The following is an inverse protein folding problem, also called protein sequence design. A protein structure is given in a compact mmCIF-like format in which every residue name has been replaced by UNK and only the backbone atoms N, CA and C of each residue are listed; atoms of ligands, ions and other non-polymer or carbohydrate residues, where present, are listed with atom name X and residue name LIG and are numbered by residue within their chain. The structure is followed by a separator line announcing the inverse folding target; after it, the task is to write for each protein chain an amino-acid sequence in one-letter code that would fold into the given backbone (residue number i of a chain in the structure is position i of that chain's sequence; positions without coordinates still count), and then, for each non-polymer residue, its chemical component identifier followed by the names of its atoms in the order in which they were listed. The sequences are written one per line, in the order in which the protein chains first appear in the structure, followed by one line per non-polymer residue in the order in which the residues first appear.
data_IF_241938526838
#
_entry.id   IF_241938526838
#
_cell.length_a   1.000
_cell.length_b   1.000
_cell.length_c   1.000
_cell.angle_alpha   90.00
_cell.angle_beta   90.00
_cell.angle_gamma   90.00
#
_symmetry.space_group_name_H-M   'P 1'
#
loop_
_entity.id
_entity.type
_entity.pdbx_description
1 polymer ?
#
# COMPACT_ATOMS: atom_id res chain seq x y z
N UNK A 1 15.03 11.08 8.67
CA UNK A 1 14.02 10.56 9.68
C UNK A 1 12.74 9.62 9.01
N UNK A 2 12.58 8.60 9.75
CA UNK A 2 12.22 7.63 8.57
C UNK A 2 10.85 8.12 8.62
N UNK A 3 9.84 7.28 7.59
CA UNK A 3 8.05 7.55 7.50
C UNK A 3 8.04 6.90 8.79
N UNK A 4 8.29 5.44 8.66
CA UNK A 4 7.99 3.91 8.99
C UNK A 4 9.19 4.13 10.04
N UNK A 5 9.12 3.59 11.25
CA UNK A 5 10.25 3.17 12.29
C UNK A 5 9.52 2.63 12.88
N UNK A 6 9.87 0.78 13.57
CA UNK A 6 9.15 -0.23 13.94
C UNK A 6 10.46 -0.52 14.70
N UNK A 7 10.32 -0.54 16.11
CA UNK A 7 11.30 -0.98 16.95
C UNK A 7 11.26 -2.36 17.84
N UNK A 8 11.62 -3.36 17.40
CA UNK A 8 11.76 -4.20 18.55
C UNK A 8 10.04 -4.85 19.16
N UNK A 9 9.36 -5.18 17.95
CA UNK A 9 8.14 -5.00 18.34
C UNK A 9 7.21 -6.43 18.64
N UNK A 10 6.70 -6.25 19.04
CA UNK A 10 5.93 -8.06 19.41
C UNK A 10 4.46 -7.77 19.22
N UNK A 11 3.76 -8.66 18.71
CA UNK A 11 2.23 -8.94 19.02
C UNK A 11 1.79 -10.54 19.33
N UNK A 12 1.73 -10.39 19.69
CA UNK A 12 0.61 -11.20 20.67
C UNK A 12 -0.66 -11.65 20.86
N UNK A 13 -1.26 -12.80 20.21
CA UNK A 13 -2.63 -12.99 20.29
C UNK A 13 -3.16 -13.89 21.22
N UNK A 14 -4.16 -14.02 21.81
CA UNK A 14 -4.67 -15.29 23.19
C UNK A 14 -3.76 -15.40 23.92
N UNK A 15 -3.43 -14.67 25.09
CA UNK A 15 -2.06 -14.63 25.91
C UNK A 15 -3.03 -16.06 26.96
N UNK A 16 -1.90 -17.23 27.02
CA UNK A 16 -2.26 -18.04 28.34
C UNK A 16 -2.10 -19.25 27.73
N UNK A 17 -2.86 -20.28 27.06
CA UNK A 17 -2.53 -21.60 26.78
C UNK A 17 -2.87 -21.93 25.03
N UNK A 18 -3.30 -20.81 24.68
CA UNK A 18 -3.27 -20.90 22.95
C UNK A 18 -2.26 -19.47 22.87
N UNK A 19 -1.33 -19.53 23.40
CA UNK A 19 -0.74 -18.09 22.48
C UNK A 19 -0.48 -18.12 21.33
N UNK A 20 -0.02 -17.23 20.37
CA UNK A 20 0.18 -16.59 19.34
C UNK A 20 1.50 -15.69 19.21
N UNK A 21 2.78 -15.73 18.95
CA UNK A 21 3.50 -14.96 18.74
C UNK A 21 3.28 -14.47 17.26
N UNK A 22 2.44 -13.94 17.09
CA UNK A 22 2.46 -13.41 15.52
C UNK A 22 3.50 -12.46 14.63
N UNK A 23 4.17 -11.76 15.73
CA UNK A 23 5.58 -10.41 15.67
C UNK A 23 6.42 -11.06 16.91
N UNK A 24 7.89 -10.96 16.54
CA UNK A 24 8.57 -11.47 17.75
C UNK A 24 9.81 -10.72 17.28
N UNK A 25 9.68 -9.35 17.96
CA UNK A 25 10.78 -8.41 17.91
C UNK A 25 11.02 -8.41 16.47
N UNK A 26 10.08 -7.82 15.91
CA UNK A 26 10.13 -7.36 14.61
C UNK A 26 10.69 -5.76 14.79
N UNK A 27 11.84 -5.25 14.12
CA UNK A 27 12.33 -4.27 13.52
C UNK A 27 12.30 -3.69 12.13
N UNK A 28 11.90 -3.12 11.87
CA UNK A 28 11.74 -2.43 10.32
C UNK A 28 11.68 -0.93 10.60
N UNK A 29 12.77 -0.30 9.47
CA UNK A 29 12.44 1.50 8.89
C UNK A 29 12.28 1.23 7.49
N UNK A 30 11.25 2.16 7.22
CA UNK A 30 10.95 2.67 5.95
C UNK A 30 10.94 4.37 5.85
N UNK A 31 11.76 4.52 4.53
CA UNK A 31 11.82 6.04 4.12
C UNK A 31 11.17 6.74 3.09
N UNK A 32 11.07 7.94 3.13
CA UNK A 32 10.16 8.24 2.17
C UNK A 32 10.37 7.50 0.83
N UNK A 33 9.93 7.36 -0.46
CA UNK A 33 9.92 7.19 -1.31
C UNK A 33 10.33 6.21 -1.92
N UNK A 34 10.42 5.14 -0.86
CA UNK A 34 10.86 3.57 -1.13
C UNK A 34 9.16 2.77 -1.58
N UNK A 35 10.17 1.85 -2.67
CA UNK A 35 9.08 0.73 -2.61
C UNK A 35 9.68 -0.43 -2.20
N UNK A 36 9.14 -1.11 -1.29
CA UNK A 36 9.37 -2.29 -0.50
C UNK A 36 8.67 -3.07 -0.80
N UNK A 37 8.94 -4.64 -0.90
CA UNK A 37 8.38 -5.81 -0.64
C UNK A 37 8.72 -6.25 0.62
N UNK A 38 7.52 -6.73 1.58
CA UNK A 38 7.40 -7.98 2.07
C UNK A 38 6.66 -8.81 1.98
N UNK A 39 7.68 -9.92 2.17
CA UNK A 39 7.50 -11.46 1.64
C UNK A 39 7.61 -12.87 3.26
N UNK A 40 6.80 -13.53 2.75
CA UNK A 40 7.05 -14.69 3.58
C UNK A 40 6.20 -15.69 3.40
N UNK A 41 5.72 -16.75 3.82
CA UNK A 41 4.86 -18.30 3.81
C UNK A 41 3.50 -17.30 4.30
N UNK A 42 2.34 -17.95 4.23
CA UNK A 42 1.77 -18.45 4.97
C UNK A 42 1.35 -18.15 6.37
N UNK A 43 0.86 -17.58 7.04
CA UNK A 43 1.24 -17.54 8.68
C UNK A 43 2.40 -17.14 8.94
N UNK A 44 3.32 -16.69 8.23
CA UNK A 44 4.48 -15.73 9.01
C UNK A 44 4.90 -14.58 9.75
N UNK A 45 3.39 -14.25 9.75
CA UNK A 45 3.33 -12.83 10.25
C UNK A 45 3.17 -11.05 9.56
N UNK A 46 2.88 -11.53 8.39
CA UNK A 46 2.87 -10.92 6.84
C UNK A 46 1.62 -9.47 7.40
N UNK A 47 0.51 -10.67 7.13
CA UNK A 47 -0.60 -9.79 7.81
C UNK A 47 -1.08 -9.08 9.04
N UNK A 48 -0.13 -9.59 10.05
CA UNK A 48 -0.19 -8.89 10.85
C UNK A 48 0.73 -7.90 11.12
N UNK A 49 2.02 -7.77 10.68
CA UNK A 49 2.73 -6.81 10.19
C UNK A 49 1.99 -5.59 9.59
N UNK A 50 1.44 -5.92 8.23
CA UNK A 50 0.39 -4.85 7.59
C UNK A 50 -0.59 -4.60 8.60
N UNK A 51 -1.31 -5.12 8.99
CA UNK A 51 -2.24 -4.01 10.15
C UNK A 51 -1.55 -3.17 10.94
N UNK A 52 -0.89 -3.46 11.64
CA UNK A 52 0.49 -2.50 12.43
C UNK A 52 0.64 -1.48 11.82
N UNK A 53 1.23 -1.74 10.54
CA UNK A 53 1.72 -0.33 10.00
C UNK A 53 0.96 0.06 9.09
N UNK A 54 -0.21 -0.31 8.76
CA UNK A 54 -1.96 0.81 8.19
C UNK A 54 -2.89 0.64 9.94
N UNK A 55 -1.97 0.90 11.03
CA UNK A 55 -2.83 1.31 12.31
C UNK A 55 -4.59 0.64 12.24
N UNK A 56 -4.42 -0.54 11.80
CA UNK A 56 -5.29 -1.47 11.75
C UNK A 56 -5.15 -1.87 13.46
N UNK A 57 -4.34 -2.44 14.05
CA UNK A 57 -3.93 -2.96 15.56
C UNK A 57 -2.80 -2.50 15.97
N UNK A 58 -2.67 -2.39 16.62
CA UNK A 58 -1.13 -1.76 17.19
C UNK A 58 -1.01 -3.31 18.24
N UNK A 59 0.80 -2.69 18.64
CA UNK A 59 1.76 -3.73 19.47
C UNK A 59 1.66 -3.85 20.45
N UNK A 60 1.48 -4.95 21.03
CA UNK A 60 1.96 -5.37 22.59
C UNK A 60 2.66 -4.93 23.22
N UNK A 61 3.78 -4.96 22.50
CA UNK A 61 5.20 -4.34 23.07
C UNK A 61 6.03 -3.70 21.71
N UNK A 62 7.06 -2.70 22.38
CA UNK A 62 8.34 -2.16 20.99
C UNK A 62 7.57 -1.16 21.33
N UNK A 63 7.92 -0.08 20.40
CA UNK A 63 8.19 1.19 19.49
C UNK A 63 7.31 1.19 17.62
N UNK A 64 6.23 2.05 17.72
CA UNK A 64 6.16 2.14 16.35
C UNK A 64 5.85 3.31 16.13
N UNK A 65 6.68 4.41 15.34
CA UNK A 65 6.02 5.56 15.11
C UNK A 65 5.86 5.92 13.31
N UNK A 66 5.13 6.31 13.22
CA UNK A 66 4.63 7.07 11.62
C UNK A 66 4.51 8.47 11.40
N UNK A 67 5.54 8.36 10.65
CA UNK A 67 6.06 10.34 10.71
C UNK A 67 6.23 11.32 12.12
N UNK A 68 7.31 10.10 12.64
CA UNK A 68 7.57 10.67 13.83
C UNK A 68 6.51 11.22 15.20
N UNK A 69 5.53 10.27 15.10
CA UNK A 69 4.27 10.00 15.71
C UNK A 69 4.71 9.12 16.11
N UNK A 70 4.39 8.60 18.07
CA UNK A 70 4.42 7.28 18.71
C UNK A 70 2.75 6.53 18.73
N UNK A 71 2.88 5.70 18.09
CA UNK A 71 1.12 4.82 17.64
C UNK A 71 1.21 4.64 19.28
N UNK A 72 1.50 4.16 20.25
CA UNK A 72 1.10 3.71 21.72
C UNK A 72 0.26 4.98 22.28
N UNK A 73 0.91 6.37 21.93
CA UNK A 73 0.31 7.19 22.41
C UNK A 73 -0.67 7.59 21.99
N UNK A 74 -1.32 7.42 20.29
CA UNK A 74 -2.39 7.97 20.05
C UNK A 74 -3.84 7.28 20.85
N UNK A 75 -4.72 8.03 20.24
CA UNK A 75 -5.67 7.35 21.04
C UNK A 75 -6.43 6.46 19.79
N UNK A 76 -7.72 6.36 19.58
CA UNK A 76 -8.34 5.25 18.66
C UNK A 76 -8.70 6.20 17.32
N UNK A 77 -9.09 7.76 17.95
CA UNK A 77 -10.12 8.64 17.09
C UNK A 77 -8.78 9.27 16.27
N UNK A 78 -7.37 9.56 16.94
CA UNK A 78 -5.82 10.19 16.08
C UNK A 78 -5.80 9.16 15.17
N UNK A 79 -5.62 7.65 15.45
CA UNK A 79 -5.21 6.51 14.36
C UNK A 79 -6.14 6.76 13.52
N UNK A 80 -7.39 6.66 13.78
CA UNK A 80 -8.15 6.75 12.12
C UNK A 80 -8.21 8.52 11.48
N UNK A 81 -7.69 9.15 12.11
CA UNK A 81 -7.04 10.11 10.83
C UNK A 81 -5.78 10.36 10.44
N UNK A 82 -4.87 9.45 11.29
CA UNK A 82 -3.91 9.16 10.44
C UNK A 82 -3.84 8.44 9.63
N UNK A 83 -4.54 6.83 9.72
CA UNK A 83 -4.83 6.41 8.61
C UNK A 83 -5.20 6.89 7.57
N UNK A 84 -6.80 7.42 7.98
CA UNK A 84 -7.11 8.32 6.45
C UNK A 84 -6.50 9.44 6.10
N UNK A 85 -5.54 9.86 6.68
CA UNK A 85 -4.44 11.11 5.53
C UNK A 85 -2.91 10.46 5.22
N UNK A 86 -2.70 9.69 6.26
CA UNK A 86 -1.33 9.04 5.52
C UNK A 86 -0.76 7.68 4.85
N UNK A 87 -2.23 7.17 5.06
CA UNK A 87 -2.37 5.84 4.27
C UNK A 87 -3.55 4.97 3.21
N UNK A 88 -2.33 5.12 2.16
CA UNK A 88 -3.65 4.24 1.15
C UNK A 88 -3.85 2.71 1.14
N UNK A 89 -4.89 1.96 1.60
CA UNK A 89 -4.53 0.65 1.31
C UNK A 89 -5.40 0.15 -0.10
N UNK A 90 -4.52 -1.20 -0.41
CA UNK A 90 -4.95 -1.73 -1.43
C UNK A 90 -4.84 -3.38 -1.07
N UNK A 91 -6.29 -3.77 -1.01
CA UNK A 91 -6.25 -5.09 -0.31
C UNK A 91 -6.61 -6.41 -1.81
N UNK A 92 -6.18 -7.52 -1.30
CA UNK A 92 -6.69 -8.96 -2.17
C UNK A 92 -7.64 -8.73 -3.01
N UNK A 93 -8.99 -8.76 -2.08
CA UNK A 93 -10.47 -8.65 -2.33
C UNK A 93 -11.40 -7.55 -2.19
N UNK A 94 -10.68 -6.52 -3.18
CA UNK A 94 -10.71 -5.49 -3.42
C UNK A 94 -11.06 -4.28 -2.70
N UNK A 95 -12.44 -4.41 -1.82
CA UNK A 95 -13.34 -4.03 -0.64
C UNK A 95 -14.01 -3.43 -1.12
N UNK A 96 -14.25 -3.36 -1.93
CA UNK A 96 -15.68 -2.52 -2.62
C UNK A 96 -16.72 -2.82 -2.17
N UNK A 97 -17.27 -1.81 -1.75
CA UNK A 97 -18.74 -1.67 -1.18
C UNK A 97 -19.52 -1.75 -3.04
N UNK A 98 -20.40 -3.18 -2.62
CA UNK A 98 -20.96 -3.88 -3.75
C UNK A 98 -22.42 -2.94 -4.72
N UNK A 99 -23.18 -1.92 -3.29
CA UNK A 99 -23.72 -0.70 -3.69
C UNK A 99 -23.74 0.29 -4.51
N UNK A 100 -22.40 0.60 -4.07
CA UNK A 100 -21.81 1.62 -4.59
C UNK A 100 -20.82 1.70 -6.13
N UNK A 101 -21.01 2.66 -7.11
CA UNK A 101 -20.72 3.22 -8.26
C UNK A 101 -19.21 2.84 -7.61
N UNK A 102 -18.12 2.63 -9.12
CA UNK A 102 -16.51 3.13 -8.99
C UNK A 102 -16.30 4.47 -8.46
N UNK A 103 -16.97 5.73 -8.96
CA UNK A 103 -16.43 7.16 -8.34
C UNK A 103 -17.19 6.87 -6.61
N UNK A 104 -18.10 6.61 -6.07
CA UNK A 104 -18.71 6.61 -5.19
C UNK A 104 -17.83 5.63 -4.00
N UNK A 105 -17.42 4.80 -4.48
CA UNK A 105 -16.21 4.00 -3.86
C UNK A 105 -14.79 4.24 -3.50
N UNK A 106 -14.87 5.24 -4.49
CA UNK A 106 -13.32 6.15 -4.26
C UNK A 106 -13.55 7.22 -3.37
N UNK A 107 -14.43 8.26 -3.45
CA UNK A 107 -15.44 8.72 -2.81
C UNK A 107 -15.05 9.19 -1.19
N UNK A 108 -15.00 7.59 -0.75
CA UNK A 108 -15.07 7.19 0.54
C UNK A 108 -14.22 7.95 1.52
N UNK A 109 -12.81 7.50 1.22
CA UNK A 109 -11.81 7.83 1.92
C UNK A 109 -11.90 10.00 2.11
N UNK A 110 -12.12 10.75 1.03
CA UNK A 110 -12.79 11.90 0.77
C UNK A 110 -13.43 12.78 1.77
N UNK A 111 -14.79 11.77 2.12
CA UNK A 111 -16.11 11.71 2.85
C UNK A 111 -15.24 12.10 4.56
N UNK A 112 -14.62 10.67 4.35
CA UNK A 112 -13.98 10.94 6.40
C UNK A 112 -13.43 12.09 5.75
N UNK A 113 -12.69 12.99 5.14
CA UNK A 113 -12.00 14.16 5.63
C UNK A 113 -12.91 15.16 5.69
N UNK A 114 -14.46 15.12 5.50
CA UNK A 114 -15.47 16.06 5.42
C UNK A 114 -15.27 16.89 4.25
N UNK A 115 -14.77 16.51 3.20
CA UNK A 115 -14.08 17.31 1.86
C UNK A 115 -16.19 17.53 1.20
N UNK A 116 -16.47 18.51 0.76
CA UNK A 116 -17.47 18.92 -0.24
C UNK A 116 -17.38 17.98 -1.38
N UNK A 117 -19.55 17.68 -1.20
CA UNK A 117 -19.72 16.90 -2.26
C UNK A 117 -18.89 17.04 -3.67
N UNK A 118 -18.99 18.39 -4.35
CA UNK A 118 -17.89 18.65 -5.49
C UNK A 118 -16.70 18.50 -5.36
N UNK A 119 -16.42 18.66 -4.65
CA UNK A 119 -14.87 18.84 -4.39
C UNK A 119 -14.02 17.23 -4.68
N UNK A 120 -14.70 16.73 -3.89
CA UNK A 120 -14.55 15.25 -3.60
C UNK A 120 -14.75 14.25 -5.01
N UNK A 121 -16.13 14.66 -5.58
CA UNK A 121 -16.68 14.02 -6.98
C UNK A 121 -15.33 14.21 -7.97
N UNK A 122 -14.87 15.59 -7.72
CA UNK A 122 -13.84 16.25 -9.15
C UNK A 122 -12.81 14.90 -8.54
N UNK A 123 -11.96 14.93 -7.50
CA UNK A 123 -11.00 14.54 -7.18
C UNK A 123 -11.12 12.70 -7.54
N UNK A 124 -12.32 12.11 -7.17
CA UNK A 124 -12.64 11.39 -7.76
C UNK A 124 -12.88 10.36 -9.00
N UNK A 125 -13.02 11.64 -9.52
CA UNK A 125 -12.89 11.49 -11.05
C UNK A 125 -11.85 11.42 -11.86
N UNK A 126 -10.68 12.23 -11.23
CA UNK A 126 -9.88 12.49 -11.45
C UNK A 126 -8.47 11.33 -11.28
N UNK A 127 -8.90 10.55 -10.55
CA UNK A 127 -8.13 9.12 -9.28
C UNK A 127 -8.34 7.87 -10.93
N UNK A 128 -10.02 7.96 -10.75
CA UNK A 128 -10.61 6.83 -11.83
C UNK A 128 -9.92 7.10 -13.14
N UNK A 129 -9.58 8.45 -13.81
CA UNK A 129 -8.81 8.46 -14.81
C UNK A 129 -7.22 8.36 -14.91
N UNK A 130 -6.87 8.37 -13.69
CA UNK A 130 -5.48 8.15 -13.86
C UNK A 130 -4.92 6.36 -13.82
N UNK A 131 -6.25 5.74 -13.56
CA UNK A 131 -6.15 4.30 -13.44
C UNK A 131 -6.62 3.85 -14.67
N UNK A 132 -7.24 4.56 -15.94
CA UNK A 132 -8.22 3.85 -17.51
C UNK A 132 -9.45 3.95 -17.02
N UNK A 133 -10.07 4.48 -15.66
CA UNK A 133 -11.45 4.01 -15.50
C UNK A 133 -12.23 4.92 -16.29
N UNK A 134 -11.94 6.12 -16.87
CA UNK A 134 -12.69 7.09 -16.79
C UNK A 134 -14.19 7.26 -17.44
N UNK A 135 -14.22 6.16 -18.63
CA UNK A 135 -15.49 5.30 -18.94
C UNK A 135 -16.33 4.07 -18.20
N UNK A 136 -15.56 4.16 -17.03
CA UNK A 136 -16.59 2.93 -15.95
C UNK A 136 -16.73 3.70 -14.57
N UNK A 137 -16.71 5.05 -14.52
CA UNK A 137 -17.21 5.70 -13.12
C UNK A 137 -18.13 5.32 -12.69
N UNK A 138 -19.34 4.94 -13.06
CA UNK A 138 -20.49 5.05 -12.61
C UNK A 138 -21.14 3.30 -12.64
N UNK A 139 -20.27 2.36 -13.15
CA UNK A 139 -20.23 1.27 -12.82
C UNK A 139 -20.45 0.62 -11.89
N UNK A 140 -21.24 -0.59 -11.39
CA UNK A 140 -21.45 -1.28 -9.93
C UNK A 140 -20.40 -2.20 -9.67
N UNK A 141 -19.51 -2.47 -8.76
CA UNK A 141 -18.68 -3.70 -8.99
C UNK A 141 -18.99 -4.93 -9.60
N UNK A 142 -20.14 -5.33 -9.57
CA UNK A 142 -20.67 -6.51 -9.97
C UNK A 142 -20.52 -6.37 -11.87
N UNK A 143 -20.43 -5.09 -12.62
CA UNK A 143 -20.50 -4.61 -13.37
C UNK A 143 -18.91 -4.76 -13.88
N UNK A 144 -17.83 -5.05 -13.33
CA UNK A 144 -16.32 -4.64 -13.58
C UNK A 144 -15.93 -6.17 -13.55
N UNK A 145 -14.66 -5.96 -14.12
CA UNK A 145 -13.92 -7.14 -14.11
C UNK A 145 -12.54 -7.19 -13.24
N UNK A 146 -11.90 -8.14 -12.42
CA UNK A 146 -11.45 -8.62 -11.36
C UNK A 146 -10.61 -7.26 -11.17
N UNK A 147 -9.72 -6.68 -12.81
CA UNK A 147 -8.90 -6.37 -12.60
C UNK A 147 -8.73 -4.89 -12.80
N UNK A 148 -10.42 -4.54 -13.15
CA UNK A 148 -11.08 -2.93 -13.16
C UNK A 148 -11.64 -3.05 -11.91
N UNK A 149 -11.69 -3.80 -11.20
CA UNK A 149 -11.95 -3.43 -9.21
C UNK A 149 -10.81 -3.15 -8.92
N UNK A 150 -9.88 -3.96 -8.90
CA UNK A 150 -8.69 -3.88 -8.50
C UNK A 150 -7.54 -2.20 -8.94
N UNK A 151 -8.38 -1.68 -9.96
CA UNK A 151 -8.17 0.04 -10.28
C UNK A 151 -9.24 0.60 -9.90
N UNK A 152 -10.10 0.38 -9.60
CA UNK A 152 -11.45 1.20 -8.44
C UNK A 152 -10.07 1.18 -7.15
N UNK A 153 -10.16 -0.31 -6.76
CA UNK A 153 -9.36 0.07 -5.37
C UNK A 153 -8.02 0.80 -5.31
N UNK A 154 -7.09 0.71 -6.45
CA UNK A 154 -6.09 1.30 -6.30
C UNK A 154 -6.44 3.08 -6.31
N UNK A 155 -7.08 3.21 -7.26
CA UNK A 155 -7.87 5.02 -7.43
C UNK A 155 -8.38 5.48 -6.22
N UNK A 156 -9.64 4.23 -5.17
CA UNK A 156 -9.98 4.61 -4.16
C UNK A 156 -8.60 5.30 -2.91
N UNK A 157 -7.07 4.35 -2.93
CA UNK A 157 -6.20 4.07 -2.35
C UNK A 157 -5.54 5.59 -2.55
N UNK A 158 -5.40 6.52 -3.50
CA UNK A 158 -4.88 7.26 -3.73
C UNK A 158 -5.49 8.66 -3.63
N UNK A 159 -6.80 8.91 -3.93
CA UNK A 159 -7.61 9.54 -3.74
C UNK A 159 -7.36 10.75 -2.71
N UNK A 160 -7.02 10.52 -1.99
CA UNK A 160 -6.69 11.46 -0.67
C UNK A 160 -5.25 11.70 -1.07
N UNK A 161 -4.28 11.24 -1.76
CA UNK A 161 -2.87 11.41 -1.81
C UNK A 161 -2.14 11.23 -0.61
N UNK A 162 -2.12 10.30 0.18
CA UNK A 162 -1.63 9.73 0.95
C UNK A 162 0.04 9.52 0.71
N UNK A 163 1.18 9.73 1.88
CA UNK A 163 2.42 9.35 1.50
C UNK A 163 2.67 7.63 1.25
N UNK A 164 2.03 7.01 1.97
CA UNK A 164 1.90 5.91 2.05
C UNK A 164 0.86 4.71 1.68
N UNK A 165 1.10 4.20 0.37
CA UNK A 165 0.54 2.96 -0.14
C UNK A 165 1.14 2.06 0.54
N UNK A 166 0.15 1.14 1.38
CA UNK A 166 -0.01 -0.14 1.91
C UNK A 166 -0.78 -1.74 0.32
N UNK A 167 -0.16 -2.23 0.09
CA UNK A 167 -1.19 -2.94 -0.62
C UNK A 167 -0.68 -4.53 -0.47
N UNK A 168 -1.83 -5.45 -0.25
CA UNK A 168 -1.72 -6.96 0.70
C UNK A 168 -1.89 -7.56 -0.69
N UNK A 169 -1.21 -8.26 -1.17
CA UNK A 169 -1.76 -9.35 -2.61
C UNK A 169 -1.88 -8.57 -3.45
N UNK A 170 -1.69 -7.36 -3.70
CA UNK A 170 -2.44 -6.62 -4.78
C UNK A 170 -2.67 -6.87 -6.12
N UNK A 171 -2.28 -8.34 -6.42
CA UNK A 171 -2.72 -8.94 -8.08
C UNK A 171 -2.78 -10.36 -8.06
N UNK A 172 -3.02 -11.03 -6.24
CA UNK A 172 -3.45 -11.88 -5.92
C UNK A 172 -4.10 -12.86 -6.64
N UNK A 173 -5.63 -12.26 -7.20
CA UNK A 173 -6.97 -12.55 -7.88
C UNK A 173 -7.02 -11.94 -9.25
N UNK A 174 -5.36 -11.78 -10.03
CA UNK A 174 -5.80 -11.65 -11.39
C UNK A 174 -5.19 -12.22 -12.41
N UNK A 175 -5.42 -11.44 -13.49
CA UNK A 175 -4.52 -12.58 -14.97
C UNK A 175 -3.66 -11.84 -14.78
N UNK A 176 -2.65 -12.09 -15.87
CA UNK A 176 -1.37 -11.40 -15.46
C UNK A 176 -1.53 -10.30 -16.60
N UNK A 177 -2.46 -10.07 -17.44
CA UNK A 177 -2.08 -8.95 -18.23
C UNK A 177 -2.95 -7.70 -16.92
N UNK A 178 -3.54 -8.17 -16.12
CA UNK A 178 -4.02 -6.74 -14.81
C UNK A 178 -3.23 -6.71 -13.89
N UNK A 179 -2.55 -8.20 -13.49
CA UNK A 179 -0.93 -7.92 -13.04
C UNK A 179 -0.18 -6.81 -13.44
N UNK A 180 0.22 -7.16 -14.52
CA UNK A 180 1.13 -5.99 -14.93
C UNK A 180 0.65 -4.36 -14.88
N UNK A 181 -0.96 -4.09 -15.32
CA UNK A 181 -1.48 -2.82 -15.17
C UNK A 181 -1.27 -2.50 -13.86
N UNK A 182 -1.43 -3.23 -13.00
CA UNK A 182 -1.71 -2.60 -11.44
C UNK A 182 0.46 -2.61 -10.79
N UNK A 183 0.90 -3.17 -11.41
CA UNK A 183 2.58 -2.67 -10.69
C UNK A 183 2.74 -1.88 -11.55
N UNK A 184 2.84 -2.18 -12.57
CA UNK A 184 2.81 -0.58 -13.41
C UNK A 184 2.28 1.11 -12.99
N UNK A 185 0.90 0.96 -12.34
CA UNK A 185 0.48 1.92 -11.93
C UNK A 185 1.24 2.14 -10.10
N UNK A 186 1.95 1.37 -9.45
CA UNK A 186 2.49 1.16 -8.49
C UNK A 186 3.70 1.41 -8.29
N UNK A 187 4.33 1.40 -9.48
CA UNK A 187 5.87 1.53 -10.13
C UNK A 187 5.54 3.48 -9.98
N UNK A 188 4.29 3.62 -10.90
CA UNK A 188 4.37 5.37 -10.89
C UNK A 188 4.16 6.39 -9.85
N UNK A 189 3.27 6.01 -8.69
CA UNK A 189 2.73 6.40 -7.27
C UNK A 189 4.34 6.37 -6.90
N UNK A 190 5.41 5.22 -6.47
CA UNK A 190 6.69 5.38 -6.39
C UNK A 190 7.65 6.50 -7.24
N UNK A 191 7.06 6.52 -8.52
CA UNK A 191 8.41 7.72 -9.17
C UNK A 191 7.68 9.24 -8.86
N UNK A 192 6.40 9.16 -8.38
CA UNK A 192 5.68 10.68 -7.83
C UNK A 192 6.29 10.55 -6.44
N UNK A 193 7.33 10.14 -5.69
CA UNK A 193 7.53 9.97 -4.40
C UNK A 193 6.68 10.10 -3.07
N UNK A 194 5.69 8.51 -3.88
CA UNK A 194 5.01 7.81 -2.66
C UNK A 194 5.95 6.84 -2.20
N UNK A 195 5.64 6.33 -1.22
CA UNK A 195 5.98 4.85 -0.40
C UNK A 195 5.45 4.44 -0.83
N UNK A 196 5.83 3.15 -1.38
CA UNK A 196 4.74 1.87 -1.19
C UNK A 196 5.33 0.77 -1.26
N UNK A 197 4.65 0.23 -0.37
CA UNK A 197 4.33 -1.39 0.50
C UNK A 197 3.71 -1.88 0.18
N UNK A 198 4.09 -3.32 -1.05
CA UNK A 198 3.73 -4.53 -1.05
C UNK A 198 4.02 -5.62 -0.45
N UNK A 199 2.80 -5.96 0.42
CA UNK A 199 3.08 -7.07 1.17
C UNK A 199 2.07 -8.32 0.05
N UNK A 200 3.42 -9.67 -0.01
CA UNK A 200 2.79 -10.62 -0.96
C UNK A 200 4.09 -11.86 -0.22
N UNK A 201 3.03 -13.59 -1.23
CA UNK A 201 4.18 -14.65 -0.67
C UNK A 201 4.10 -14.72 -2.70
N UNK A 202 4.39 -13.91 -3.52
CA UNK A 202 4.73 -14.26 -4.86
C UNK A 202 6.13 -13.52 -5.03
N UNK A 203 7.09 -14.30 -5.43
CA UNK A 203 8.44 -13.85 -5.40
C UNK A 203 8.82 -12.96 -6.65
N UNK A 204 7.59 -13.21 -7.60
CA UNK A 204 8.19 -12.41 -9.11
C UNK A 204 8.01 -10.73 -8.63
N UNK A 205 6.46 -11.06 -7.96
CA UNK A 205 5.98 -9.47 -7.45
C UNK A 205 7.25 -8.70 -6.61
N UNK A 206 7.59 -9.59 -5.75
CA UNK A 206 8.34 -9.10 -5.00
C UNK A 206 9.35 -8.51 -5.36
N UNK A 207 10.43 -9.15 -6.89
CA UNK A 207 11.42 -8.49 -7.32
C UNK A 207 11.09 -7.37 -8.03
N UNK A 208 9.88 -6.96 -8.03
CA UNK A 208 9.43 -5.81 -8.81
C UNK A 208 9.64 -4.35 -7.74
N UNK A 209 10.04 -4.89 -6.61
CA UNK A 209 9.98 -3.57 -5.59
C UNK A 209 12.21 -3.11 -5.78
N UNK A 210 12.12 -1.91 -4.72
CA UNK A 210 13.36 -1.92 -4.74
C UNK A 210 14.21 -2.63 -3.30
N UNK A 211 13.82 -2.99 -2.24
CA UNK A 211 13.85 -3.84 -1.18
C UNK A 211 13.04 -4.81 -0.77
N UNK A 212 13.49 -5.46 -0.56
CA UNK A 212 12.57 -7.01 0.20
C UNK A 212 13.03 -7.31 1.58
N UNK A 213 12.25 -7.50 2.14
CA UNK A 213 12.00 -7.67 3.64
C UNK A 213 11.46 -9.33 3.77
N UNK A 214 12.10 -10.31 4.03
CA UNK A 214 11.18 -11.55 4.40
C UNK A 214 11.14 -11.82 6.11
N UNK A 215 9.95 -12.17 5.88
CA UNK A 215 9.55 -12.38 7.65
C UNK A 215 8.96 -14.09 6.99
N UNK A 216 9.87 -14.75 8.85
CA UNK A 216 9.50 -15.94 9.36
C UNK A 216 9.16 -16.26 10.53
N UNK A 217 7.92 -16.45 10.70
CA UNK A 217 7.58 -16.92 12.22
C UNK A 217 7.88 -15.73 13.54
N UNK A 218 7.27 -14.69 12.11
CA UNK A 218 7.47 -13.48 13.34
C UNK A 218 8.13 -12.52 13.39
N UNK A 219 9.33 -12.68 12.87
CA UNK A 219 10.55 -12.42 12.85
C UNK A 219 10.80 -12.25 10.86
N UNK A 220 11.69 -10.81 11.11
CA UNK A 220 12.63 -10.25 9.83
C UNK A 220 13.69 -11.55 10.03
N UNK A 221 13.87 -11.99 8.37
CA UNK A 221 15.24 -13.01 8.50
C UNK A 221 15.90 -12.61 7.32
N UNK A 222 15.48 -11.57 6.21
CA UNK A 222 16.35 -10.92 5.45
C UNK A 222 15.65 -9.58 5.35
N UNK A 223 16.70 -8.72 4.82
CA UNK A 223 16.43 -7.13 4.18
C UNK A 223 17.63 -7.07 3.38
N UNK A 224 17.20 -6.74 2.00
CA UNK A 224 17.89 -6.34 1.41
C UNK A 224 17.27 -5.35 -0.01
N UNK A 225 18.62 -4.82 -0.47
CA UNK A 225 18.60 -4.11 -1.81
C UNK A 225 17.90 -5.17 -2.78
N UNK A 226 17.14 -4.73 -3.86
CA UNK A 226 17.23 -5.67 -4.95
C UNK A 226 18.14 -5.42 -5.97
N UNK A 227 19.46 -6.23 -6.20
CA UNK A 227 19.97 -5.85 -7.19
C UNK A 227 19.48 -5.46 -8.56
N UNK A 228 18.71 -6.73 -8.72
CA UNK A 228 17.81 -6.68 -10.34
C UNK A 228 16.89 -5.41 -10.29
N UNK A 229 16.50 -4.70 -9.39
CA UNK A 229 15.23 -3.17 -9.72
C UNK A 229 16.51 -2.50 -10.31
N UNK A 230 17.37 -1.56 -10.17
CA UNK A 230 18.26 -0.74 -10.68
C UNK A 230 18.81 -1.22 -12.09
N UNK A 231 18.91 -2.57 -12.29
CA UNK A 231 18.62 -3.24 -13.94
C UNK A 231 17.36 -2.97 -14.92
N UNK A 232 16.79 -3.24 -14.22
CA UNK A 232 15.11 -3.33 -15.00
C UNK A 232 14.48 -1.85 -15.25
N UNK A 233 14.81 -0.87 -14.08
CA UNK A 233 13.66 0.15 -13.82
C UNK A 233 14.84 1.37 -13.98
N UNK A 234 16.53 1.45 -13.47
CA UNK A 234 16.77 2.00 -13.50
C UNK A 234 17.72 3.26 -14.63
N UNK A 235 17.26 2.20 -15.39
CA UNK A 235 17.63 2.39 -17.31
C UNK A 235 16.19 3.33 -17.76
N UNK A 236 15.26 3.48 -17.18
CA UNK A 236 14.08 4.03 -18.72
C UNK A 236 13.71 5.26 -17.55
N UNK A 237 14.25 5.36 -15.70
CA UNK A 237 14.31 7.24 -15.57
C UNK A 237 15.09 7.90 -16.29
N UNK A 238 16.42 7.19 -17.03
CA UNK A 238 17.55 8.03 -17.83
C UNK A 238 16.64 8.47 -18.72
N UNK A 239 15.65 7.71 -19.51
CA UNK A 239 15.41 8.21 -21.39
C UNK A 239 14.09 8.88 -21.14
N UNK A 240 13.73 9.31 -20.37
CA UNK A 240 12.91 10.09 -20.31
C UNK A 240 12.97 11.60 -19.55
N UNK A 241 14.57 11.58 -19.35
CA UNK A 241 14.91 12.76 -19.02
C UNK A 241 15.52 13.26 -19.79
N UNK A 242 15.98 12.72 -21.39
CA UNK A 242 16.76 13.09 -22.08
C UNK A 242 15.73 13.86 -23.26
N UNK A 243 14.85 14.66 -23.44
CA UNK A 243 14.34 15.68 -24.41
C UNK A 243 15.93 16.69 -24.69
N UNK A 244 15.91 16.68 -25.92
CA UNK A 244 16.61 17.14 -27.12
C UNK A 244 15.97 18.59 -27.23
N UNK A 245 16.15 19.43 -26.69
CA UNK A 245 15.66 20.74 -26.98
C UNK A 245 17.29 21.54 -26.95
N UNK A 246 17.71 21.52 -28.27
CA UNK A 246 18.42 22.28 -29.15
C UNK A 246 18.72 21.80 -30.55
N UNK A 247 17.90 21.98 -31.61
CA UNK A 247 18.98 22.26 -32.93
C UNK A 247 17.59 23.26 -33.60
N UNK A 248 18.02 24.53 -34.40
CA UNK A 248 17.24 25.10 -34.76
C UNK A 248 16.98 26.51 -34.65
#
# INVERSE_FOLDING_TARGET
MHLIDVRDVYKIYNPGENQVNALDGVSLTIDEGEFVAIIGQSGSGKSTLMNMLGLLDVPTSGEYYINGNLVEDLTDDQMSVIRNEQIGFIFQGFNLISSLTAVENVELPLVYRGMGRQERREIAEKALARVGLDKRMHHLPAEMSGGQQQRVAVARAIAAAPPVILADEPTGNLDTKSTKEIMAILHRLKDEGRTVVVITHDNEIAMEAERVVRIRDGKIVEDYINPGFEEKYGRESKKDNANPIDQG
#
